data_IF_603727159602
#
_entry.id   IF_603727159602
#
_cell.length_a   1.000
_cell.length_b   1.000
_cell.length_c   1.000
_cell.angle_alpha   90.00
_cell.angle_beta   90.00
_cell.angle_gamma   90.00
#
_symmetry.space_group_name_H-M   'P 1'
#
loop_
_entity.id
_entity.type
_entity.pdbx_description
1 polymer ?
#
# COMPACT_ATOMS: atom_id res chain seq x y z
N UNK A 1 10.85 -39.33 -15.21
CA UNK A 1 11.17 -38.38 -15.45
C UNK A 1 10.92 -37.08 -15.50
N UNK A 2 9.31 -36.82 -15.75
CA UNK A 2 8.82 -35.44 -15.97
C UNK A 2 8.64 -34.70 -14.76
N UNK A 3 8.34 -35.66 -13.29
CA UNK A 3 8.21 -35.32 -12.03
C UNK A 3 9.61 -34.54 -11.64
N UNK A 4 10.80 -34.99 -12.01
CA UNK A 4 11.98 -34.25 -11.08
C UNK A 4 11.69 -33.09 -12.11
N UNK A 5 11.70 -32.62 -13.07
CA UNK A 5 12.25 -31.37 -13.81
C UNK A 5 10.78 -30.42 -12.78
N UNK A 6 9.63 -31.20 -12.84
CA UNK A 6 8.65 -29.84 -12.35
C UNK A 6 8.82 -29.88 -10.46
N UNK A 7 9.90 -30.88 -10.07
CA UNK A 7 10.00 -30.66 -8.53
C UNK A 7 10.81 -29.54 -8.81
N UNK A 8 12.16 -29.27 -9.42
CA UNK A 8 12.68 -28.23 -9.35
C UNK A 8 12.71 -27.28 -9.70
N UNK A 9 12.00 -26.64 -10.20
CA UNK A 9 11.29 -25.62 -10.88
C UNK A 9 10.36 -24.97 -9.23
N UNK A 10 9.84 -26.39 -8.67
CA UNK A 10 8.94 -25.56 -7.33
C UNK A 10 9.92 -25.51 -6.61
N UNK A 11 11.21 -25.89 -6.44
CA UNK A 11 11.68 -25.38 -5.40
C UNK A 11 12.75 -24.66 -5.50
N UNK A 12 13.11 -23.64 -6.82
CA UNK A 12 13.43 -22.68 -7.45
C UNK A 12 12.66 -21.44 -7.11
N UNK A 13 11.40 -21.71 -7.08
CA UNK A 13 10.41 -20.47 -6.99
C UNK A 13 10.24 -20.80 -5.50
N UNK A 14 10.23 -21.50 -4.77
CA UNK A 14 10.60 -20.99 -2.87
C UNK A 14 11.98 -20.89 -2.48
N UNK A 15 13.05 -20.86 -3.26
CA UNK A 15 13.91 -20.39 -2.88
C UNK A 15 14.15 -18.46 -3.42
N UNK A 16 13.64 -18.34 -4.31
CA UNK A 16 13.10 -16.71 -4.68
C UNK A 16 12.55 -16.30 -4.19
N UNK A 17 11.43 -16.77 -3.16
CA UNK A 17 10.37 -16.21 -2.13
C UNK A 17 10.83 -16.22 -0.88
N UNK A 18 11.73 -17.28 -0.61
CA UNK A 18 12.61 -16.81 0.90
C UNK A 18 13.90 -15.72 0.89
N UNK A 19 14.26 -15.22 0.08
CA UNK A 19 15.60 -14.29 -0.09
C UNK A 19 15.06 -12.92 0.11
N UNK A 20 13.48 -12.61 -0.36
CA UNK A 20 13.18 -11.68 0.30
C UNK A 20 13.01 -10.62 1.92
N UNK A 21 13.45 -9.55 2.33
CA UNK A 21 13.43 -9.14 3.63
C UNK A 21 12.39 -8.47 3.51
N UNK A 22 11.36 -8.20 2.53
CA UNK A 22 10.22 -7.65 2.85
C UNK A 22 9.46 -7.81 1.86
N UNK A 23 8.08 -8.84 1.99
CA UNK A 23 7.48 -9.05 0.68
C UNK A 23 6.25 -7.97 0.45
N UNK A 24 6.37 -7.89 -0.89
CA UNK A 24 5.49 -7.13 -1.63
C UNK A 24 3.60 -7.48 -1.80
N UNK A 25 2.92 -7.59 -0.74
CA UNK A 25 1.72 -7.85 -0.98
C UNK A 25 0.50 -7.53 -1.54
N UNK A 26 -0.38 -7.69 -1.95
CA UNK A 26 -1.82 -7.50 -2.75
C UNK A 26 -2.62 -8.00 -2.00
N UNK A 27 -3.90 -6.81 -1.87
CA UNK A 27 -4.95 -7.01 -1.26
C UNK A 27 -6.23 -6.29 -1.51
N UNK A 28 -7.44 -6.85 -2.03
CA UNK A 28 -8.62 -6.14 -1.85
C UNK A 28 -8.64 -4.98 -0.84
N UNK A 29 -9.23 -3.79 -1.30
CA UNK A 29 -9.38 -2.74 -0.35
C UNK A 29 -11.26 -1.99 -0.93
N UNK A 30 -11.36 -1.49 -0.06
CA UNK A 30 -12.79 -0.49 -0.12
C UNK A 30 -12.23 0.72 0.37
N UNK A 31 -12.36 1.95 -0.71
CA UNK A 31 -11.91 3.38 -0.24
C UNK A 31 -13.35 3.44 0.59
N UNK A 32 -12.98 3.97 1.82
CA UNK A 32 -14.02 4.69 2.78
C UNK A 32 -13.98 5.87 3.13
N UNK A 33 -12.36 7.01 2.61
CA UNK A 33 -12.66 8.08 2.95
C UNK A 33 -11.24 8.77 1.64
N UNK A 34 -11.40 10.24 1.92
CA UNK A 34 -10.56 10.63 1.09
C UNK A 34 -9.95 11.80 2.12
N UNK A 35 -8.50 12.17 1.82
CA UNK A 35 -7.90 13.17 2.60
C UNK A 35 -7.06 14.63 2.02
N UNK A 36 -6.95 15.40 2.20
CA UNK A 36 -6.29 16.09 1.39
C UNK A 36 -5.61 16.98 2.68
N UNK A 37 -4.15 16.82 1.92
CA UNK A 37 -3.14 18.09 3.56
C UNK A 37 -2.50 18.85 2.67
N UNK A 38 -2.66 20.29 2.50
CA UNK A 38 -2.22 21.29 2.48
C UNK A 38 -0.54 21.78 2.45
N UNK A 39 0.32 21.63 1.75
CA UNK A 39 1.50 21.64 1.54
C UNK A 39 2.04 23.25 3.00
N UNK A 40 2.65 22.80 3.83
CA UNK A 40 2.95 23.80 5.14
C UNK A 40 4.26 24.46 4.52
N UNK A 41 4.50 25.96 4.77
CA UNK A 41 5.79 26.59 4.37
C UNK A 41 6.59 26.71 5.36
N UNK A 42 7.44 27.48 5.51
CA UNK A 42 8.57 27.34 6.66
C UNK A 42 8.02 28.35 7.59
N UNK A 43 8.07 28.05 8.90
CA UNK A 43 7.22 29.21 9.53
C UNK A 43 5.95 29.47 9.76
N UNK A 44 4.97 28.89 9.04
CA UNK A 44 3.41 28.11 9.37
C UNK A 44 3.42 27.54 10.22
N UNK A 45 2.48 27.33 11.22
CA UNK A 45 1.72 26.36 11.88
C UNK A 45 1.59 24.88 11.58
N UNK A 46 1.78 24.00 11.79
CA UNK A 46 1.12 22.73 11.23
C UNK A 46 0.25 22.25 12.37
N UNK A 47 -0.78 22.07 11.57
CA UNK A 47 -2.55 21.75 11.60
C UNK A 47 -2.41 20.25 11.70
N UNK A 48 -2.05 19.12 10.72
CA UNK A 48 -1.83 17.83 10.58
C UNK A 48 -0.22 17.43 11.03
N UNK A 49 -0.23 16.35 11.52
CA UNK A 49 1.38 15.95 11.80
C UNK A 49 1.61 14.91 10.26
N UNK A 50 1.01 14.82 9.32
CA UNK A 50 1.38 14.74 8.27
C UNK A 50 1.37 15.40 7.20
N UNK A 51 1.46 16.87 7.61
CA UNK A 51 1.79 17.62 6.75
C UNK A 51 3.44 17.93 6.49
N UNK A 52 3.74 18.12 5.38
CA UNK A 52 5.22 18.04 4.68
C UNK A 52 5.19 19.79 3.88
N UNK A 53 6.09 19.89 3.40
CA UNK A 53 6.42 20.80 2.29
C UNK A 53 5.86 20.79 0.92
N UNK A 54 4.59 19.32 0.75
CA UNK A 54 4.22 18.95 -0.86
C UNK A 54 2.35 18.85 -0.32
N UNK A 55 1.99 19.06 -1.18
CA UNK A 55 0.43 18.60 -1.07
C UNK A 55 0.36 17.05 -1.30
N UNK A 56 -0.83 16.24 -0.55
CA UNK A 56 -0.42 15.19 -0.10
C UNK A 56 -2.10 14.60 -0.58
N UNK A 57 -2.37 14.24 -1.19
CA UNK A 57 -3.52 13.34 -1.69
C UNK A 57 -3.70 11.80 -1.48
N UNK A 58 -4.52 11.50 -0.61
CA UNK A 58 -4.41 10.47 0.57
C UNK A 58 -5.97 9.68 0.55
N UNK A 59 -5.75 8.87 0.21
CA UNK A 59 -6.69 7.59 0.37
C UNK A 59 -6.82 6.57 0.84
N UNK A 60 -8.17 6.51 2.16
CA UNK A 60 -8.27 5.87 3.43
C UNK A 60 -8.72 4.61 2.51
N UNK A 61 -8.31 3.61 2.97
CA UNK A 61 -8.93 2.40 2.30
C UNK A 61 -8.77 0.90 3.30
N UNK A 62 -9.74 0.16 3.61
CA UNK A 62 -10.13 -0.78 4.23
C UNK A 62 -10.13 -1.92 3.65
N UNK A 63 -8.70 -2.75 4.43
CA UNK A 63 -8.43 -4.45 3.57
C UNK A 63 -9.66 -5.29 4.05
N UNK A 64 -10.35 -5.81 2.42
CA UNK A 64 -11.06 -7.18 2.70
C UNK A 64 -11.09 -7.97 3.55
N UNK A 65 -9.60 -8.35 3.74
CA UNK A 65 -9.40 -9.41 4.02
C UNK A 65 -8.80 -9.40 5.43
N UNK A 66 -8.45 -8.40 6.49
CA UNK A 66 -8.05 -7.85 7.86
C UNK A 66 -9.06 -6.87 8.07
N UNK A 67 -9.68 -6.37 7.54
CA UNK A 67 -10.26 -5.16 8.08
C UNK A 67 -9.57 -3.90 8.22
N UNK A 68 -8.27 -4.11 8.30
CA UNK A 68 -6.97 -3.13 8.27
C UNK A 68 -7.25 -2.05 8.03
N UNK A 69 -7.54 -0.79 8.26
CA UNK A 69 -7.48 0.67 7.80
C UNK A 69 -6.04 1.17 7.02
N UNK A 70 -5.74 1.23 5.82
CA UNK A 70 -4.65 1.92 5.48
C UNK A 70 -4.17 3.00 5.08
N UNK A 71 -3.92 4.02 5.40
CA UNK A 71 -3.42 5.49 4.07
C UNK A 71 -2.71 5.27 3.06
N UNK A 72 -3.44 5.29 2.19
CA UNK A 72 -2.37 5.31 0.74
C UNK A 72 -2.13 6.61 0.20
N UNK A 73 -0.92 7.47 -0.48
CA UNK A 73 -0.56 8.26 -0.84
C UNK A 73 -0.76 8.48 -2.63
N UNK A 74 -1.60 9.14 -3.09
CA UNK A 74 -1.92 8.96 -4.45
C UNK A 74 -1.68 10.09 -5.38
N UNK A 75 -1.57 9.76 -6.80
CA UNK A 75 -1.65 11.64 -6.86
C UNK A 75 -3.01 12.00 -7.31
N UNK A 76 -2.91 13.55 -7.66
CA UNK A 76 -4.08 14.44 -7.80
C UNK A 76 -5.29 13.84 -8.61
N UNK A 77 -5.39 13.26 -10.20
CA UNK A 77 -5.63 12.34 -11.03
C UNK A 77 -6.19 11.24 -10.71
N UNK A 78 -5.45 10.27 -10.29
CA UNK A 78 -5.87 9.08 -8.71
C UNK A 78 -6.98 9.32 -7.82
N UNK A 79 -6.58 10.21 -7.45
CA UNK A 79 -7.54 10.73 -6.04
C UNK A 79 -8.84 11.40 -6.34
N UNK A 80 -8.79 12.03 -7.51
CA UNK A 80 -10.22 12.65 -8.05
C UNK A 80 -11.03 11.41 -8.78
N UNK A 81 -10.43 10.49 -9.20
CA UNK A 81 -11.03 9.48 -9.86
C UNK A 81 -11.91 8.31 -8.83
N UNK A 82 -11.14 8.35 -6.96
CA UNK A 82 -11.58 7.31 -6.28
C UNK A 82 -12.74 8.09 -5.78
N UNK A 83 -13.76 7.26 -5.14
CA UNK A 83 -14.95 7.74 -4.89
C UNK A 83 -14.89 6.65 -3.37
N UNK A 84 -15.75 6.89 -2.54
CA UNK A 84 -15.96 6.17 -1.22
C UNK A 84 -16.80 4.86 -1.75
N UNK A 85 -16.78 3.87 -1.51
CA UNK A 85 -16.81 2.14 -1.72
C UNK A 85 -16.72 1.89 -3.17
N UNK A 86 -15.48 2.45 -3.62
CA UNK A 86 -14.90 1.55 -4.66
C UNK A 86 -14.07 1.20 -4.21
N UNK A 87 -14.13 -0.37 -5.20
CA UNK A 87 -13.18 -1.33 -4.85
C UNK A 87 -11.92 -1.30 -5.82
N UNK A 88 -10.43 -1.43 -5.35
CA UNK A 88 -9.61 -1.23 -5.02
C UNK A 88 -8.32 -2.69 -5.32
N UNK A 89 -7.64 -2.56 -5.72
CA UNK A 89 -5.96 -3.34 -6.10
C UNK A 89 -5.10 -2.23 -5.10
N UNK A 90 -4.71 -2.61 -3.43
CA UNK A 90 -3.49 -1.79 -2.86
C UNK A 90 -2.42 -2.78 -2.97
N UNK A 91 -1.25 -2.72 -3.44
CA UNK A 91 0.01 -3.45 -3.11
C UNK A 91 0.71 -2.62 -1.82
N UNK A 92 1.46 -3.54 -1.13
CA UNK A 92 2.14 -2.49 -0.19
C UNK A 92 3.14 -3.78 0.61
N UNK A 93 4.01 -3.14 1.39
CA UNK A 93 4.84 -3.96 1.80
C UNK A 93 4.47 -3.96 3.28
N UNK A 94 5.24 -5.05 3.90
CA UNK A 94 4.93 -5.45 5.16
C UNK A 94 6.52 -5.59 6.22
N UNK A 95 6.68 -4.81 7.03
CA UNK A 95 7.86 -5.31 8.09
C UNK A 95 8.04 -6.42 8.59
N UNK A 96 9.00 -7.38 8.28
CA UNK A 96 9.23 -8.54 8.99
C UNK A 96 9.26 -8.60 10.51
N UNK A 97 9.41 -7.71 10.72
CA UNK A 97 9.58 -7.76 12.37
C UNK A 97 8.72 -6.80 13.26
N UNK A 98 7.90 -5.67 12.23
CA UNK A 98 7.31 -5.01 13.00
C UNK A 98 5.51 -5.15 12.57
N UNK A 99 5.24 -5.76 11.14
CA UNK A 99 4.32 -5.84 10.61
C UNK A 99 3.37 -4.76 10.39
N UNK A 100 4.07 -3.65 10.83
CA UNK A 100 4.07 -2.21 9.61
C UNK A 100 4.03 -2.41 8.01
N UNK A 101 2.88 -1.65 7.82
CA UNK A 101 2.19 -1.65 6.53
C UNK A 101 3.17 0.16 5.64
N UNK A 102 4.13 -0.15 4.77
CA UNK A 102 4.49 0.85 4.38
C UNK A 102 4.41 0.59 2.40
N UNK A 103 4.98 1.92 2.01
CA UNK A 103 4.77 1.79 0.57
C UNK A 103 3.42 1.21 0.02
N UNK A 104 2.72 1.47 0.46
CA UNK A 104 1.19 1.65 -0.26
C UNK A 104 0.70 1.81 -1.01
N UNK A 105 0.32 1.44 -2.33
CA UNK A 105 0.22 2.50 -3.55
C UNK A 105 -1.20 1.60 -3.85
N UNK A 106 -2.20 2.23 -4.85
CA UNK A 106 -3.17 1.46 -5.81
C UNK A 106 -3.26 1.67 -6.99
N UNK A 107 -3.33 0.01 -7.37
CA UNK A 107 -2.69 -0.08 -8.71
C UNK A 107 -4.36 0.51 -9.68
#
# INVERSE_FOLDING_TARGET
MKKSILLSCVLALLLMTGLGGCEKKRADAVVIGKDYVAAVKQGEEIKDERATNHEQWIVKARMLDNSRTIEVHVDRAQWEKLRESDRVKVTYRVGKYTGTVWDAEIE
#
